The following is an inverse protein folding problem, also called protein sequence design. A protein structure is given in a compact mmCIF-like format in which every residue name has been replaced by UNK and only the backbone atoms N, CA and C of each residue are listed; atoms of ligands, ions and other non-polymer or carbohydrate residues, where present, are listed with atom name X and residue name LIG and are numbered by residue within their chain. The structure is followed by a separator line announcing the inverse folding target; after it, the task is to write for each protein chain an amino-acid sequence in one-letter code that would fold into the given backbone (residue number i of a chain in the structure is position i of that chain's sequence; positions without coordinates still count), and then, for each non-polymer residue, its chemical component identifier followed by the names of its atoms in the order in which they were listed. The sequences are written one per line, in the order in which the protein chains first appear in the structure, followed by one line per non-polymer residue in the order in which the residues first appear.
data_IF_580915856320
#
_entry.id   IF_580915856320
#
_cell.length_a   1.000
_cell.length_b   1.000
_cell.length_c   1.000
_cell.angle_alpha   90.00
_cell.angle_beta   90.00
_cell.angle_gamma   90.00
#
_symmetry.space_group_name_H-M   'P 1'
#
loop_
_entity.id
_entity.type
_entity.pdbx_description
1 polymer ?
#
# COMPACT_ATOMS: atom_id res chain seq x y z
N UNK A 1 -12.14 35.99 55.19
CA UNK A 1 -12.32 35.66 53.67
C UNK A 1 -11.45 35.20 53.63
N UNK A 2 -10.66 34.01 54.03
CA UNK A 2 -9.39 33.05 53.80
C UNK A 2 -9.18 31.76 53.39
N UNK A 3 -10.44 31.27 53.64
CA UNK A 3 -10.15 29.64 53.83
C UNK A 3 -10.74 29.30 52.03
N UNK A 4 -11.59 29.46 51.13
CA UNK A 4 -12.31 29.08 50.33
C UNK A 4 -10.89 29.18 49.16
N UNK A 5 -10.18 29.78 48.94
CA UNK A 5 -9.04 30.01 47.95
C UNK A 5 -7.92 29.10 47.92
N UNK A 6 -7.77 28.54 49.40
CA UNK A 6 -6.71 27.50 49.42
C UNK A 6 -7.25 26.64 49.13
N UNK A 7 -8.25 25.84 49.20
CA UNK A 7 -9.00 24.83 48.71
C UNK A 7 -8.85 24.20 46.96
N UNK A 8 -9.34 25.28 46.12
CA UNK A 8 -9.57 25.52 44.76
C UNK A 8 -7.78 25.15 44.11
N UNK A 9 -7.05 26.05 45.00
CA UNK A 9 -5.75 26.10 44.27
C UNK A 9 -5.12 24.71 44.52
N UNK A 10 -5.33 23.86 45.72
CA UNK A 10 -4.97 22.51 45.85
C UNK A 10 -5.55 21.59 45.12
N UNK A 11 -6.69 21.83 45.14
CA UNK A 11 -7.34 20.69 44.15
C UNK A 11 -7.08 20.99 42.46
N UNK A 12 -7.15 22.16 42.03
CA UNK A 12 -6.20 22.15 40.62
C UNK A 12 -4.77 21.39 40.59
N UNK A 13 -4.09 21.82 41.79
CA UNK A 13 -2.66 21.19 41.73
C UNK A 13 -2.47 19.68 41.99
N UNK A 14 -3.61 19.05 42.71
CA UNK A 14 -3.49 17.69 42.15
C UNK A 14 -4.41 17.07 41.51
N UNK A 15 -5.19 17.78 40.34
CA UNK A 15 -5.97 17.03 39.31
C UNK A 15 -4.19 17.76 38.23
N UNK A 16 -3.80 18.64 38.03
CA UNK A 16 -2.87 18.86 37.20
C UNK A 16 -1.68 17.73 37.40
N UNK A 17 -0.97 17.35 38.90
CA UNK A 17 0.05 16.45 39.02
C UNK A 17 -0.92 15.39 38.30
N UNK A 18 -2.18 14.85 38.96
CA UNK A 18 -2.82 13.71 38.49
C UNK A 18 -2.83 13.39 37.36
N UNK A 19 -3.12 14.52 36.21
CA UNK A 19 -2.94 13.95 34.78
C UNK A 19 -1.75 14.08 34.12
N UNK A 20 -0.81 14.48 34.93
CA UNK A 20 1.02 14.37 34.17
C UNK A 20 1.42 13.06 34.90
N UNK A 21 0.98 12.52 35.87
CA UNK A 21 1.88 11.11 36.30
C UNK A 21 0.90 10.22 35.66
N UNK A 22 -0.35 10.07 35.20
CA UNK A 22 -0.80 9.45 34.07
C UNK A 22 -0.44 9.11 32.72
N UNK A 23 0.31 10.25 32.21
CA UNK A 23 0.83 10.36 30.94
C UNK A 23 2.07 9.76 30.73
N UNK A 24 2.78 9.72 32.00
CA UNK A 24 4.44 9.59 31.79
C UNK A 24 4.11 8.20 32.38
N UNK A 25 2.99 7.57 33.39
CA UNK A 25 3.12 5.83 32.91
C UNK A 25 2.54 5.36 32.14
N UNK A 26 1.84 6.30 30.74
CA UNK A 26 1.49 5.44 29.87
C UNK A 26 2.38 5.43 29.04
N UNK A 27 3.27 6.40 28.91
CA UNK A 27 4.49 6.27 28.13
C UNK A 27 5.45 5.63 28.43
N UNK A 28 6.30 5.20 29.94
CA UNK A 28 6.79 3.99 30.11
C UNK A 28 5.84 2.44 29.84
N UNK A 29 5.31 2.37 29.61
CA UNK A 29 4.31 1.37 30.19
C UNK A 29 4.13 1.17 28.22
N UNK A 30 3.79 2.00 27.06
CA UNK A 30 4.16 1.60 25.96
C UNK A 30 5.37 1.62 25.61
N UNK A 31 6.69 2.37 26.22
CA UNK A 31 8.17 1.95 25.50
C UNK A 31 8.58 0.58 26.11
N UNK A 32 8.31 0.12 27.12
CA UNK A 32 8.40 -1.45 27.92
C UNK A 32 7.61 -2.22 26.97
N UNK A 33 6.51 -2.45 26.33
CA UNK A 33 6.13 -3.17 25.38
C UNK A 33 6.47 -3.06 24.01
N UNK A 34 6.51 -2.15 23.81
CA UNK A 34 7.15 -1.48 22.78
C UNK A 34 8.78 -2.83 22.99
N UNK A 35 9.81 -2.43 23.77
CA UNK A 35 10.71 -3.17 23.39
C UNK A 35 10.74 -4.71 23.64
N UNK A 36 9.61 -4.92 24.24
CA UNK A 36 9.55 -6.11 24.65
C UNK A 36 9.33 -7.31 23.38
N UNK A 37 8.54 -6.38 22.28
CA UNK A 37 8.30 -7.52 21.54
C UNK A 37 9.18 -6.99 20.04
N UNK A 38 9.94 -6.26 20.29
CA UNK A 38 11.14 -5.69 19.19
C UNK A 38 12.14 -6.95 18.62
N UNK A 39 12.49 -7.84 18.93
CA UNK A 39 13.14 -8.73 18.56
C UNK A 39 12.04 -9.53 17.47
N UNK A 40 11.01 -10.08 18.18
CA UNK A 40 10.02 -10.83 17.15
C UNK A 40 9.34 -10.54 15.94
N UNK A 41 9.32 -8.55 16.22
CA UNK A 41 8.77 -8.42 15.00
C UNK A 41 9.39 -7.80 13.82
N UNK A 42 11.17 -7.73 14.73
CA UNK A 42 11.98 -7.53 13.10
C UNK A 42 12.16 -8.79 12.35
N UNK A 43 12.18 -9.71 13.27
CA UNK A 43 12.03 -11.44 12.72
C UNK A 43 11.37 -11.52 12.14
N UNK A 44 9.77 -10.98 12.39
CA UNK A 44 8.70 -11.08 11.17
C UNK A 44 8.72 -10.64 10.11
N UNK A 45 9.47 -8.99 9.93
CA UNK A 45 9.49 -8.53 8.79
C UNK A 45 11.06 -9.21 8.12
N UNK A 46 11.42 -9.79 9.17
CA UNK A 46 12.97 -10.35 7.55
C UNK A 46 12.45 -11.62 7.11
N UNK A 47 11.44 -12.32 8.00
CA UNK A 47 10.81 -13.76 7.03
C UNK A 47 10.33 -13.07 5.82
N UNK A 48 9.57 -12.64 6.20
CA UNK A 48 8.23 -12.00 4.65
C UNK A 48 9.29 -10.83 3.94
N UNK A 49 10.63 -10.28 4.30
CA UNK A 49 11.50 -9.42 3.18
C UNK A 49 11.84 -11.36 2.42
N UNK A 50 12.22 -12.10 3.15
CA UNK A 50 12.80 -13.45 2.36
C UNK A 50 12.01 -14.19 1.75
N UNK A 51 10.81 -14.30 1.98
CA UNK A 51 10.00 -15.08 1.03
C UNK A 51 9.31 -14.19 0.04
N UNK A 52 9.32 -12.97 -0.06
CA UNK A 52 9.09 -11.89 -1.05
C UNK A 52 7.89 -12.17 -1.88
N UNK A 53 6.19 -12.54 -1.16
CA UNK A 53 5.54 -13.21 -1.79
C UNK A 53 4.59 -12.01 -2.89
N UNK A 54 4.51 -12.35 -3.52
CA UNK A 54 3.57 -10.75 -4.15
C UNK A 54 1.83 -11.00 -4.10
N UNK A 55 1.33 -9.89 -4.53
CA UNK A 55 -0.02 -9.76 -4.38
C UNK A 55 -1.29 -10.74 -4.58
N UNK A 56 -1.88 -11.25 -3.26
CA UNK A 56 -2.50 -12.08 -3.45
C UNK A 56 -2.00 -13.90 -3.34
N UNK A 57 -0.83 -13.86 -3.45
CA UNK A 57 0.09 -14.32 -2.81
C UNK A 57 0.57 -15.02 -1.75
N UNK A 58 0.66 -14.06 -0.81
CA UNK A 58 1.50 -13.68 0.19
C UNK A 58 0.75 -14.71 1.17
N UNK A 59 1.03 -15.77 1.29
CA UNK A 59 0.41 -16.87 1.85
C UNK A 59 1.15 -17.48 3.63
N UNK A 60 2.65 -17.30 3.24
CA UNK A 60 3.48 -17.52 4.37
C UNK A 60 3.55 -16.05 5.24
N UNK A 61 3.61 -14.99 4.44
CA UNK A 61 3.67 -13.52 5.27
C UNK A 61 2.09 -13.28 5.72
N UNK A 62 0.76 -13.42 5.65
CA UNK A 62 -0.23 -13.64 5.83
C UNK A 62 -0.47 -14.52 7.26
N UNK A 63 0.17 -15.71 7.19
CA UNK A 63 0.04 -17.12 8.27
C UNK A 63 0.81 -16.55 9.48
N UNK A 64 1.95 -15.98 8.91
CA UNK A 64 2.83 -15.51 10.39
C UNK A 64 2.60 -14.56 10.62
N UNK A 65 2.37 -13.41 10.16
CA UNK A 65 1.34 -12.43 11.27
C UNK A 65 0.04 -13.06 11.86
N UNK A 66 -0.70 -13.84 11.27
CA UNK A 66 -1.87 -14.17 11.48
C UNK A 66 -1.49 -15.14 13.44
N UNK A 67 -0.13 -15.48 13.16
CA UNK A 67 0.19 -16.51 14.28
C UNK A 67 0.45 -15.53 15.30
N UNK A 68 1.34 -14.77 14.93
CA UNK A 68 1.87 -13.83 16.18
C UNK A 68 0.96 -13.03 16.78
N UNK A 69 -0.13 -12.89 15.62
CA UNK A 69 -1.15 -11.56 16.54
C UNK A 69 -1.99 -13.02 17.27
N UNK A 70 -2.20 -13.95 17.16
CA UNK A 70 -3.11 -14.94 17.80
C UNK A 70 -2.21 -15.29 18.89
N UNK A 71 -1.21 -15.29 19.17
CA UNK A 71 -0.21 -15.67 20.36
C UNK A 71 0.15 -14.54 21.40
N UNK A 72 -0.45 -13.48 20.56
CA UNK A 72 -0.60 -12.41 21.60
C UNK A 72 -2.20 -11.98 22.37
N UNK A 73 -2.87 -12.99 21.84
CA UNK A 73 -4.73 -13.04 21.90
C UNK A 73 -5.21 -12.18 21.73
N UNK A 74 -5.16 -11.87 19.89
CA UNK A 74 -5.99 -11.50 19.08
C UNK A 74 -7.13 -12.78 18.70
N UNK A 75 -8.32 -12.41 18.71
CA UNK A 75 -9.26 -12.96 17.85
C UNK A 75 -8.94 -12.84 16.10
N UNK A 76 -8.43 -14.20 15.58
CA UNK A 76 -8.28 -13.91 14.06
C UNK A 76 -9.35 -14.28 12.91
N UNK A 77 -9.84 -13.34 11.83
CA UNK A 77 -10.85 -13.88 11.43
C UNK A 77 -9.91 -13.55 10.04
N UNK A 78 -9.87 -15.10 9.33
CA UNK A 78 -9.12 -15.41 8.04
C UNK A 78 -10.06 -15.15 6.50
N UNK A 79 -9.47 -15.10 5.93
CA UNK A 79 -10.03 -15.16 3.96
C UNK A 79 -11.04 -13.82 4.09
N UNK A 80 -10.83 -12.89 4.60
CA UNK A 80 -12.33 -11.68 4.79
C UNK A 80 -11.82 -10.87 3.09
N UNK A 81 -13.15 -10.77 2.72
CA UNK A 81 -13.64 -10.21 1.38
C UNK A 81 -13.19 -11.54 0.21
N UNK A 82 -13.10 -12.59 0.62
CA UNK A 82 -12.90 -13.58 -0.67
C UNK A 82 -11.45 -13.63 -0.57
N UNK A 83 -10.79 -12.76 -0.09
CA UNK A 83 -9.37 -12.76 -0.31
C UNK A 83 -8.46 -13.69 0.65
N UNK A 84 -8.24 -15.19 0.45
CA UNK A 84 -7.14 -16.29 1.09
C UNK A 84 -6.02 -15.45 1.92
N UNK A 85 -5.58 -14.39 1.51
CA UNK A 85 -4.28 -13.97 2.38
C UNK A 85 -5.11 -13.00 3.40
N UNK A 86 -6.36 -12.26 2.58
CA UNK A 86 -6.69 -11.10 3.66
C UNK A 86 -7.65 -11.62 5.12
N UNK A 87 -6.84 -10.69 6.32
CA UNK A 87 -7.62 -11.27 7.44
C UNK A 87 -7.49 -10.22 8.21
N UNK A 88 -8.29 -10.18 9.62
CA UNK A 88 -8.61 -9.35 10.84
C UNK A 88 -8.34 -9.95 11.81
N UNK A 89 -7.55 -9.70 12.45
CA UNK A 89 -7.21 -9.79 14.02
C UNK A 89 -7.69 -8.56 15.51
N UNK A 90 -8.43 -9.03 15.94
CA UNK A 90 -9.06 -8.06 17.23
C UNK A 90 -8.98 -8.42 18.03
N UNK A 91 -8.79 -7.13 18.93
CA UNK A 91 -8.41 -7.58 20.65
C UNK A 91 -10.19 -6.29 20.70
N UNK A 92 -10.94 -6.75 21.57
CA UNK A 92 -11.49 -6.01 22.15
C UNK A 92 -12.18 -6.09 23.66
N UNK A 93 -12.17 -5.01 24.45
CA UNK A 93 -12.88 -4.72 25.70
C UNK A 93 -14.07 -3.73 25.76
N UNK A 94 -14.48 -3.62 24.57
CA UNK A 94 -15.51 -2.68 24.52
C UNK A 94 -14.78 -1.14 23.69
N UNK A 95 -15.78 -0.03 23.91
CA UNK A 95 -15.32 1.20 23.39
C UNK A 95 -15.28 1.68 21.60
N UNK A 96 -14.56 2.62 21.72
CA UNK A 96 -13.91 2.63 20.00
C UNK A 96 -13.20 2.00 19.72
N UNK A 97 -14.00 1.65 17.98
CA UNK A 97 -13.16 0.65 17.00
C UNK A 97 -11.88 1.46 16.53
N UNK A 98 -10.30 1.34 16.76
CA UNK A 98 -9.69 1.55 16.44
C UNK A 98 -8.96 0.56 14.86
N UNK A 99 -9.03 1.18 13.84
CA UNK A 99 -8.44 -0.15 12.83
C UNK A 99 -6.78 0.40 12.70
N UNK A 100 -6.02 -0.17 12.06
CA UNK A 100 -4.76 -0.15 12.27
C UNK A 100 -4.47 -1.50 10.49
N UNK A 101 -3.76 -0.71 9.66
CA UNK A 101 -3.85 -1.24 8.59
C UNK A 101 -2.12 -1.83 8.57
N UNK A 102 -1.79 -2.84 7.61
CA UNK A 102 -0.92 -3.59 7.62
C UNK A 102 -0.61 -4.44 5.92
N UNK A 103 0.20 -3.64 5.55
CA UNK A 103 0.52 -4.54 3.59
C UNK A 103 2.00 -5.37 4.62
N UNK A 104 1.85 -6.15 3.28
CA UNK A 104 3.20 -7.66 3.47
C UNK A 104 3.15 -8.02 1.95
N UNK A 105 3.03 -7.64 1.04
CA UNK A 105 3.26 -7.98 -0.41
C UNK A 105 4.72 -7.23 -1.20
N UNK A 106 5.04 -8.09 -2.15
CA UNK A 106 6.50 -7.86 -2.29
C UNK A 106 5.95 -7.11 -4.46
N UNK A 107 6.87 -6.33 -4.61
CA UNK A 107 6.73 -6.22 -6.23
C UNK A 107 7.26 -6.95 -7.22
N UNK A 108 6.83 -7.68 -8.28
CA UNK A 108 7.63 -8.94 -9.05
C UNK A 108 8.99 -7.87 -9.99
N UNK A 109 9.57 -8.89 -9.85
CA UNK A 109 10.63 -8.15 -10.74
C UNK A 109 12.02 -7.77 -9.91
N UNK A 110 11.71 -7.07 -8.71
CA UNK A 110 12.71 -6.48 -7.56
C UNK A 110 13.65 -7.15 -6.76
N UNK A 111 14.08 -8.01 -7.04
CA UNK A 111 14.80 -8.92 -6.10
C UNK A 111 16.01 -8.45 -6.00
N UNK A 112 16.37 -8.50 -4.49
CA UNK A 112 17.18 -7.81 -3.85
C UNK A 112 18.30 -8.20 -2.67
N UNK A 113 19.21 -8.65 -2.47
CA UNK A 113 19.76 -9.32 -0.99
C UNK A 113 20.21 -8.04 -0.25
N UNK A 114 20.14 -8.25 0.86
CA UNK A 114 20.00 -7.37 1.72
C UNK A 114 21.84 -6.70 2.02
N UNK A 115 22.18 -6.17 0.72
CA UNK A 115 23.77 -5.65 0.54
C UNK A 115 23.41 -4.16 -0.30
N UNK A 116 24.54 -3.30 0.24
CA UNK A 116 24.54 -2.11 0.32
C UNK A 116 24.41 -1.77 -1.30
N UNK A 117 24.72 -2.59 -2.37
CA UNK A 117 25.04 -2.34 -3.99
C UNK A 117 23.57 -3.56 -4.35
N UNK A 118 23.49 -3.26 -5.94
CA UNK A 118 22.20 -4.00 -6.41
C UNK A 118 23.01 -5.41 -6.57
N UNK A 119 22.64 -6.33 -6.42
CA UNK A 119 22.72 -8.08 -6.30
C UNK A 119 21.67 -8.33 -6.41
N UNK A 120 21.47 -9.32 -7.29
CA UNK A 120 20.06 -10.18 -7.45
C UNK A 120 20.21 -11.11 -5.97
N UNK A 121 18.81 -11.74 -5.83
CA UNK A 121 18.42 -12.58 -5.19
C UNK A 121 17.73 -13.69 -5.77
N UNK A 122 18.48 -14.68 -6.34
CA UNK A 122 18.04 -15.69 -7.30
C UNK A 122 17.15 -16.82 -7.06
N UNK A 123 16.97 -16.73 -5.53
CA UNK A 123 15.93 -17.95 -5.38
C UNK A 123 14.48 -17.43 -5.23
N UNK A 124 14.14 -16.33 -5.22
CA UNK A 124 12.78 -15.18 -5.56
C UNK A 124 12.77 -14.49 -7.03
N UNK A 125 11.56 -14.50 -7.07
CA UNK A 125 10.80 -13.28 -8.21
C UNK A 125 10.31 -12.62 -7.74
N UNK A 126 10.54 -11.89 -7.07
CA UNK A 126 10.28 -10.36 -6.37
C UNK A 126 11.01 -9.75 -5.24
N UNK A 127 10.74 -8.55 -4.94
CA UNK A 127 11.30 -7.89 -3.07
C UNK A 127 10.49 -7.01 -3.11
N UNK A 128 10.95 -6.64 -1.97
CA UNK A 128 10.15 -5.53 -1.10
C UNK A 128 10.60 -4.27 -1.17
N UNK A 129 10.73 -3.48 -2.63
CA UNK A 129 11.06 -2.52 -3.14
C UNK A 129 10.94 -1.03 -2.16
N UNK A 130 9.48 -1.92 -2.01
CA UNK A 130 8.33 -0.37 -1.02
C UNK A 130 7.92 -0.58 0.32
N UNK A 131 9.05 -1.84 1.06
CA UNK A 131 8.89 -2.24 2.24
C UNK A 131 7.71 -2.70 2.85
N UNK A 132 6.75 -3.16 2.09
CA UNK A 132 5.67 -3.78 3.10
C UNK A 132 5.70 -4.84 3.70
N UNK A 133 6.91 -5.42 3.95
CA UNK A 133 7.53 -6.51 4.83
C UNK A 133 7.80 -5.30 6.26
N UNK A 134 8.20 -4.56 6.59
CA UNK A 134 8.21 -3.59 7.39
C UNK A 134 6.92 -3.01 7.72
N UNK A 135 6.15 -2.21 6.95
CA UNK A 135 4.86 -2.16 7.47
C UNK A 135 3.71 -3.17 7.40
N UNK A 136 3.59 -4.37 7.21
CA UNK A 136 2.65 -5.58 8.28
C UNK A 136 3.47 -5.80 9.15
N UNK A 137 4.56 -6.19 9.41
CA UNK A 137 4.83 -6.48 10.86
C UNK A 137 5.34 -5.19 11.98
N UNK A 138 5.42 -3.88 11.52
CA UNK A 138 5.71 -2.83 12.99
C UNK A 138 3.98 -2.29 12.79
N UNK A 139 3.04 -2.43 11.79
CA UNK A 139 2.06 -2.15 12.62
C UNK A 139 1.08 -3.51 13.32
N UNK A 140 1.43 -4.77 13.03
CA UNK A 140 1.08 -5.57 13.79
C UNK A 140 1.40 -5.43 15.51
N UNK A 141 3.15 -5.25 15.35
CA UNK A 141 3.58 -4.42 16.42
C UNK A 141 2.65 -2.93 17.27
N UNK A 142 2.44 -2.53 16.35
CA UNK A 142 1.68 -1.36 17.44
C UNK A 142 0.63 -1.85 17.83
N UNK A 143 -0.80 -2.54 16.70
CA UNK A 143 -1.58 -3.58 17.52
C UNK A 143 -1.40 -3.89 18.58
N UNK A 144 -0.46 -4.96 19.04
CA UNK A 144 -0.10 -5.53 20.33
C UNK A 144 0.58 -4.68 21.49
N UNK A 145 0.72 -3.37 21.16
CA UNK A 145 1.74 -2.73 22.33
C UNK A 145 0.25 -1.41 22.49
N UNK A 146 -0.68 -1.53 21.73
CA UNK A 146 -2.47 -0.55 21.76
C UNK A 146 -2.90 -1.54 22.67
N UNK A 147 -2.79 -3.03 22.29
CA UNK A 147 -3.58 -4.21 23.22
C UNK A 147 -3.20 -4.05 24.38
N UNK A 148 -1.93 -3.99 24.85
CA UNK A 148 -1.23 -4.41 25.91
C UNK A 148 -1.33 -2.93 27.35
N UNK A 149 -1.43 -1.90 26.46
CA UNK A 149 -2.05 -0.85 26.70
C UNK A 149 -3.05 -0.76 27.47
N UNK A 150 -4.21 -1.21 26.69
CA UNK A 150 -6.09 -1.39 26.86
C UNK A 150 -5.92 -1.95 28.31
N UNK A 151 -5.36 -2.87 28.63
CA UNK A 151 -5.32 -4.32 29.13
C UNK A 151 -4.76 -3.38 30.47
N UNK A 152 -3.71 -2.88 30.49
CA UNK A 152 -2.84 -2.35 31.79
C UNK A 152 -3.37 -1.09 32.42
N UNK A 153 -4.43 -0.44 31.27
CA UNK A 153 -4.59 0.92 31.94
C UNK A 153 -6.21 0.76 32.05
N UNK A 154 -6.24 -0.50 31.83
CA UNK A 154 -8.47 -0.59 32.15
C UNK A 154 -9.11 0.03 31.02
N UNK A 155 -8.76 0.76 30.35
CA UNK A 155 -9.31 1.37 29.02
C UNK A 155 -9.94 0.96 28.32
N UNK A 156 -11.35 1.12 28.01
CA UNK A 156 -11.92 0.87 26.98
C UNK A 156 -12.08 1.00 26.09
N UNK A 157 -11.66 0.34 24.85
CA UNK A 157 -11.31 0.12 23.29
C UNK A 157 -11.16 -1.03 22.77
N UNK A 158 -11.51 -1.38 21.16
CA UNK A 158 -11.13 -2.11 20.27
C UNK A 158 -10.03 -1.72 19.18
N UNK A 159 -8.87 -2.74 19.36
CA UNK A 159 -7.55 -2.24 18.72
C UNK A 159 -7.98 -3.66 17.63
N UNK A 160 -8.40 -3.11 16.21
CA UNK A 160 -8.19 -4.45 15.14
C UNK A 160 -7.30 -4.03 14.05
N UNK A 161 -6.09 -4.85 13.67
CA UNK A 161 -5.31 -5.25 12.52
C UNK A 161 -6.35 -5.77 11.35
N UNK A 162 -5.67 -4.59 10.85
CA UNK A 162 -6.07 -5.38 9.22
C UNK A 162 -4.99 -5.82 8.35
N UNK A 163 -4.59 -7.03 7.93
CA UNK A 163 -3.82 -7.53 7.16
C UNK A 163 -4.43 -7.06 5.76
N UNK A 164 -3.72 -6.08 5.15
CA UNK A 164 -4.31 -5.60 3.80
C UNK A 164 -3.51 -6.53 2.69
N UNK A 165 -3.42 -7.47 2.24
CA UNK A 165 -2.81 -7.92 1.15
C UNK A 165 -3.13 -7.31 -0.40
N UNK A 166 -2.31 -7.56 -1.91
CA UNK A 166 -2.61 -6.67 -2.90
C UNK A 166 -2.08 -6.09 -2.85
N UNK A 167 -1.31 -4.48 -2.47
CA UNK A 167 -1.37 -3.21 -2.74
C UNK A 167 -1.21 -3.03 -4.06
N UNK A 168 0.08 -3.37 -4.23
CA UNK A 168 0.91 -3.53 -5.38
C UNK A 168 0.48 -4.44 -6.93
N UNK A 169 -0.69 -3.27 -7.47
CA UNK A 169 -1.25 -3.70 -8.61
C UNK A 169 -2.92 -4.45 -8.32
N UNK A 170 -3.06 -4.97 -7.37
CA UNK A 170 -4.62 -5.22 -6.81
C UNK A 170 -5.17 -5.20 -6.08
N UNK A 171 -5.09 -3.92 -5.44
CA UNK A 171 -6.26 -2.97 -4.59
C UNK A 171 -6.77 -3.91 -3.71
N UNK A 172 -6.87 -4.74 -2.67
CA UNK A 172 -7.01 -5.68 -1.65
C UNK A 172 -8.04 -4.91 -0.70
N UNK A 173 -7.68 -3.98 -0.67
CA UNK A 173 -8.55 -2.62 0.53
C UNK A 173 -9.69 -2.39 0.18
N UNK A 174 -9.72 -1.91 -1.53
CA UNK A 174 -11.05 -1.75 -2.24
C UNK A 174 -12.17 -3.17 -1.99
N UNK A 175 -11.92 -4.24 -1.75
CA UNK A 175 -12.63 -5.55 -1.36
C UNK A 175 -12.49 -5.22 -0.18
N UNK A 176 -11.97 -5.20 0.75
CA UNK A 176 -12.30 -5.07 2.20
C UNK A 176 -13.43 -3.88 2.58
N UNK A 177 -13.51 -3.44 1.81
CA UNK A 177 -14.77 -1.93 1.95
C UNK A 177 -15.61 -2.30 1.29
N UNK A 178 -15.55 -2.72 0.16
CA UNK A 178 -16.82 -3.21 -0.61
C UNK A 178 -17.31 -4.29 0.31
N UNK A 179 -16.50 -5.22 0.67
CA UNK A 179 -17.17 -6.15 2.09
C UNK A 179 -17.58 -5.47 3.58
N UNK A 180 -17.57 -4.24 3.41
CA UNK A 180 -18.39 -3.56 4.71
C UNK A 180 -17.18 -3.67 5.89
N UNK A 181 -16.24 -4.05 5.76
CA UNK A 181 -15.39 -4.47 7.37
C UNK A 181 -14.94 -3.24 7.64
N UNK A 182 -15.06 -2.12 7.50
CA UNK A 182 -14.68 -0.78 7.75
C UNK A 182 -15.84 0.12 8.27
N UNK A 183 -17.27 -0.11 8.36
CA UNK A 183 -18.56 0.52 8.72
C UNK A 183 -18.73 0.39 9.98
N UNK A 184 -17.99 -0.37 11.30
CA UNK A 184 -18.15 0.10 12.20
C UNK A 184 -16.59 0.72 13.01
N UNK A 185 -15.72 1.41 12.30
CA UNK A 185 -14.43 1.56 12.48
C UNK A 185 -14.18 3.32 13.06
N UNK A 186 -14.33 3.38 14.08
CA UNK A 186 -13.98 5.09 14.51
C UNK A 186 -13.19 6.18 13.46
N UNK A 187 -11.64 5.39 13.60
CA UNK A 187 -10.90 5.69 12.96
C UNK A 187 -9.51 4.70 12.70
N UNK A 188 -9.33 4.55 11.77
CA UNK A 188 -8.07 4.05 10.54
C UNK A 188 -6.98 4.74 10.72
N UNK A 189 -5.87 3.79 11.47
CA UNK A 189 -4.76 4.49 11.17
C UNK A 189 -3.37 3.72 10.38
N UNK A 190 -2.67 4.28 9.72
CA UNK A 190 -1.81 3.93 8.39
C UNK A 190 -0.47 4.48 8.43
N UNK A 191 1.02 4.18 7.62
CA UNK A 191 2.27 4.96 7.77
C UNK A 191 2.23 3.89 6.50
N UNK A 192 3.53 4.15 5.83
CA UNK A 192 4.37 3.63 4.92
C UNK A 192 5.67 4.17 5.09
N UNK A 193 6.44 3.11 4.75
CA UNK A 193 8.11 3.30 5.06
C UNK A 193 8.43 4.03 3.50
N UNK A 194 9.54 5.43 4.00
CA UNK A 194 10.03 6.34 3.46
C UNK A 194 11.14 6.82 3.68
N UNK A 195 11.64 7.52 3.07
CA UNK A 195 13.20 8.08 3.01
C UNK A 195 12.72 9.22 4.72
N UNK A 196 11.67 10.02 4.43
CA UNK A 196 12.02 10.82 6.13
C UNK A 196 10.95 10.52 6.93
N UNK A 197 10.54 10.48 8.56
CA UNK A 197 9.75 10.58 8.82
C UNK A 197 8.76 11.86 9.07
N UNK A 198 7.54 11.80 8.76
CA UNK A 198 6.08 12.63 8.47
C UNK A 198 5.05 12.13 8.86
N UNK A 199 4.33 13.35 9.56
CA UNK A 199 2.75 12.92 9.32
C UNK A 199 1.75 14.40 8.60
N UNK A 200 1.56 13.97 7.03
CA UNK A 200 1.17 15.17 6.77
C UNK A 200 0.16 14.03 5.65
N UNK A 201 -1.32 15.98 5.79
CA UNK A 201 -2.72 15.65 5.90
C UNK A 201 -2.80 15.72 4.16
N UNK A 202 -1.82 15.32 3.67
CA UNK A 202 -1.78 15.19 1.89
C UNK A 202 -2.75 14.06 0.85
N UNK A 203 -3.48 14.63 0.25
CA UNK A 203 -3.96 13.64 -0.74
C UNK A 203 -3.14 12.54 -1.82
N UNK A 204 -3.46 12.05 -2.42
CA UNK A 204 -2.77 10.95 -3.76
C UNK A 204 -3.69 11.35 -4.81
N UNK A 205 -3.29 10.46 -5.85
CA UNK A 205 -3.75 10.43 -7.36
C UNK A 205 -4.85 8.86 -6.91
N UNK A 206 -6.41 9.29 -7.56
CA UNK A 206 -7.03 8.08 -8.08
C UNK A 206 -6.04 7.89 -9.01
N UNK A 207 -6.73 6.07 -9.03
CA UNK A 207 -5.96 5.38 -10.37
C UNK A 207 -7.29 4.40 -10.70
N UNK A 208 -6.96 4.46 -12.17
CA UNK A 208 -7.77 3.29 -12.88
C UNK A 208 -6.94 2.30 -13.92
N UNK A 209 -6.81 1.38 -13.70
CA UNK A 209 -5.71 0.88 -14.60
C UNK A 209 -6.73 -0.46 -15.89
N UNK A 210 -6.06 -0.92 -16.90
CA UNK A 210 -6.68 -1.93 -18.14
C UNK A 210 -5.80 -2.22 -18.64
N UNK A 211 -6.41 -3.92 -18.86
CA UNK A 211 -5.24 -4.17 -20.29
C UNK A 211 -6.51 -4.47 -21.35
N UNK A 212 -5.86 -3.62 -22.36
CA UNK A 212 -6.85 -4.17 -24.16
C UNK A 212 -6.12 -4.84 -24.91
N UNK A 213 -6.68 -5.83 -25.05
CA UNK A 213 -6.40 -6.80 -25.98
C UNK A 213 -6.94 -7.03 -27.60
N UNK A 214 -6.03 -6.52 -28.29
CA UNK A 214 -6.23 -6.67 -29.41
C UNK A 214 -6.18 -7.80 -30.39
N UNK A 215 -7.23 -8.15 -31.27
CA UNK A 215 -7.09 -9.49 -32.04
C UNK A 215 -7.42 -9.46 -33.23
N UNK A 216 -6.65 -9.56 -34.17
CA UNK A 216 -6.78 -9.58 -35.91
C UNK A 216 -6.38 -11.23 -36.10
N UNK A 217 -5.68 -11.22 -37.50
CA UNK A 217 -5.62 -12.11 -38.33
C UNK A 217 -3.88 -12.61 -38.64
N UNK A 218 -3.37 -13.89 -38.19
CA UNK A 218 -2.15 -14.07 -38.59
C UNK A 218 -1.65 -14.08 -39.94
N UNK A 219 -0.65 -13.62 -40.66
CA UNK A 219 -0.36 -14.29 -41.77
C UNK A 219 1.16 -14.59 -42.22
N UNK A 220 1.78 -14.73 -43.62
CA UNK A 220 3.08 -14.51 -43.76
C UNK A 220 3.76 -13.64 -44.00
N UNK A 221 3.78 -12.54 -43.67
CA UNK A 221 4.36 -11.46 -43.69
C UNK A 221 5.26 -10.96 -45.02
N UNK A 222 5.51 -11.37 -45.34
CA UNK A 222 6.33 -11.44 -46.75
C UNK A 222 5.39 -11.99 -47.80
N UNK A 223 4.78 -13.59 -47.50
CA UNK A 223 3.96 -14.03 -48.49
C UNK A 223 2.56 -13.96 -48.83
N UNK A 224 2.14 -13.26 -47.63
CA UNK A 224 0.67 -12.98 -47.97
C UNK A 224 0.39 -11.58 -46.86
N UNK A 225 0.55 -10.92 -46.45
CA UNK A 225 0.45 -9.76 -45.79
C UNK A 225 -0.65 -9.14 -45.99
N UNK A 226 -1.86 -8.92 -47.05
CA UNK A 226 -2.63 -8.48 -47.64
C UNK A 226 -4.04 -9.48 -46.52
N UNK A 227 -3.67 -10.52 -46.19
CA UNK A 227 -4.78 -11.57 -45.58
C UNK A 227 -4.71 -11.19 -44.21
N UNK A 228 -3.28 -10.52 -43.52
CA UNK A 228 -3.17 -10.51 -42.50
C UNK A 228 -4.22 -9.01 -41.83
N UNK A 229 -4.40 -8.74 -40.59
CA UNK A 229 -4.57 -8.12 -39.84
C UNK A 229 -3.91 -7.91 -38.49
N UNK A 230 -2.96 -7.11 -38.13
CA UNK A 230 -1.85 -6.75 -37.10
C UNK A 230 -2.39 -6.31 -36.18
N UNK A 231 -2.82 -7.26 -35.32
CA UNK A 231 -2.61 -7.09 -33.35
C UNK A 231 -1.88 -5.69 -32.81
N UNK A 232 -1.11 -5.93 -33.52
CA UNK A 232 -0.07 -4.59 -32.74
C UNK A 232 -0.24 -3.53 -33.62
N UNK A 233 -0.03 -3.37 -34.77
CA UNK A 233 -0.93 -2.15 -35.37
C UNK A 233 -1.93 -1.43 -34.57
N UNK A 234 -3.14 -2.24 -33.46
CA UNK A 234 -4.10 -1.65 -33.30
C UNK A 234 -3.39 -1.49 -32.39
N UNK A 235 -2.51 -2.03 -31.15
CA UNK A 235 -2.37 -1.13 -30.10
C UNK A 235 -1.08 -0.12 -30.31
N UNK A 236 -0.63 -0.18 -31.62
CA UNK A 236 0.13 0.94 -31.45
C UNK A 236 -0.59 2.14 -31.87
N UNK A 237 -1.34 2.41 -32.88
CA UNK A 237 -2.77 3.33 -33.34
C UNK A 237 -3.02 3.85 -31.83
N UNK A 238 -3.82 2.85 -30.89
CA UNK A 238 -4.27 3.07 -29.35
C UNK A 238 -2.95 4.27 -28.93
N UNK A 239 -2.04 3.76 -28.76
CA UNK A 239 -1.21 4.29 -27.89
C UNK A 239 -0.66 5.58 -28.69
N UNK A 240 -0.34 6.20 -29.71
CA UNK A 240 -0.34 7.01 -31.06
C UNK A 240 -2.05 8.22 -30.62
N UNK A 241 -3.55 7.48 -30.45
CA UNK A 241 -4.52 8.70 -29.93
C UNK A 241 -4.03 8.92 -28.80
N UNK A 242 -3.92 7.94 -27.69
CA UNK A 242 -3.67 8.19 -26.19
C UNK A 242 -2.74 9.30 -25.89
N UNK A 243 -1.23 9.24 -26.61
CA UNK A 243 -0.36 10.12 -26.60
C UNK A 243 -0.88 11.89 -27.42
N UNK A 244 -1.43 11.83 -28.33
CA UNK A 244 -2.40 13.02 -28.71
C UNK A 244 -3.42 13.39 -27.56
N UNK A 245 -4.19 12.41 -26.81
CA UNK A 245 -4.86 13.12 -25.59
C UNK A 245 -3.87 14.06 -24.32
N UNK A 246 -2.92 13.48 -24.78
CA UNK A 246 -2.40 14.26 -23.53
C UNK A 246 -2.21 16.06 -23.45
N UNK A 247 -2.45 16.15 -24.80
CA UNK A 247 -2.42 17.60 -24.94
C UNK A 247 -3.75 18.71 -24.04
N UNK A 248 -5.12 17.81 -24.27
CA UNK A 248 -6.10 18.06 -24.32
C UNK A 248 -6.76 17.56 -23.00
N UNK A 249 -6.28 17.10 -21.54
CA UNK A 249 -7.05 16.38 -20.47
C UNK A 249 -5.96 17.30 -19.28
N UNK A 250 -6.63 17.41 -18.10
CA UNK A 250 -6.39 18.51 -16.73
C UNK A 250 -4.24 17.96 -16.46
N UNK A 251 -3.98 19.31 -16.30
CA UNK A 251 -2.49 18.74 -15.86
C UNK A 251 -1.72 18.02 -14.95
N UNK A 252 -2.44 17.70 -13.91
CA UNK A 252 -2.58 17.00 -12.88
C UNK A 252 -2.81 15.35 -12.93
N UNK A 253 -3.02 15.25 -14.44
CA UNK A 253 -3.48 13.72 -15.35
C UNK A 253 -1.95 12.64 -14.95
N UNK A 254 -2.29 11.65 -15.01
CA UNK A 254 -1.08 10.81 -15.45
C UNK A 254 -1.43 9.51 -16.10
N UNK A 255 -0.78 9.69 -17.20
CA UNK A 255 -1.32 7.82 -18.64
C UNK A 255 0.19 7.43 -18.66
N UNK A 256 0.34 5.98 -18.05
CA UNK A 256 1.20 5.15 -18.70
C UNK A 256 0.66 3.98 -19.06
N UNK A 257 1.67 3.22 -20.34
CA UNK A 257 1.19 2.34 -20.33
C UNK A 257 2.90 1.39 -20.76
N UNK A 258 2.76 -0.24 -21.18
CA UNK A 258 2.66 -1.30 -21.62
C UNK A 258 2.49 -2.30 -22.20
N UNK A 259 3.63 -2.08 -23.36
CA UNK A 259 2.69 -3.72 -24.29
C UNK A 259 3.33 -4.59 -23.51
N UNK A 260 2.52 -5.50 -23.13
CA UNK A 260 2.72 -6.75 -22.60
C UNK A 260 2.87 -8.11 -23.51
N UNK A 261 1.77 -7.85 -24.60
CA UNK A 261 1.56 -9.02 -25.76
C UNK A 261 2.45 -7.71 -26.88
N UNK A 262 3.26 -8.27 -27.85
CA UNK A 262 3.98 -7.94 -29.57
C UNK A 262 3.90 -8.64 -30.21
N UNK A 263 3.53 -9.81 -30.25
CA UNK A 263 4.12 -10.76 -31.16
C UNK A 263 4.93 -11.51 -30.79
N UNK A 264 5.67 -12.68 -31.48
CA UNK A 264 6.85 -13.57 -31.28
C UNK A 264 8.03 -13.75 -32.67
N UNK A 265 7.87 -13.69 -33.50
CA UNK A 265 8.33 -13.56 -34.81
C UNK A 265 7.86 -12.11 -35.38
N UNK A 266 8.69 -11.11 -36.12
CA UNK A 266 8.92 -10.37 -36.95
C UNK A 266 8.07 -10.75 -38.54
N UNK A 267 8.52 -11.97 -39.17
CA UNK A 267 7.96 -12.78 -40.19
C UNK A 267 6.26 -13.38 -40.03
N UNK A 268 5.94 -13.46 -39.42
CA UNK A 268 4.07 -13.42 -38.90
C UNK A 268 3.56 -11.95 -38.39
N UNK A 269 2.62 -11.94 -39.10
CA UNK A 269 1.47 -10.29 -38.60
C UNK A 269 0.65 -11.13 -37.26
N UNK A 270 0.84 -10.08 -35.74
CA UNK A 270 0.50 -10.46 -35.25
C UNK A 270 -0.95 -10.56 -35.09
N UNK A 271 -1.54 -11.82 -34.61
CA UNK A 271 -2.67 -11.91 -34.35
C UNK A 271 -3.92 -11.54 -32.92
N UNK A 272 -2.48 -10.96 -32.40
CA UNK A 272 -2.46 -10.91 -30.69
C UNK A 272 -1.78 -10.04 -30.14
N UNK A 273 -2.28 -8.65 -29.65
CA UNK A 273 -1.50 -7.77 -29.18
C UNK A 273 -2.07 -7.28 -27.67
N UNK A 274 -1.38 -7.12 -26.78
CA UNK A 274 -2.47 -6.63 -25.47
C UNK A 274 -0.98 -5.11 -25.34
N UNK A 275 -2.01 -3.87 -24.56
CA UNK A 275 -1.09 -3.27 -24.08
C UNK A 275 -1.78 -2.97 -22.69
N UNK A 276 -0.95 -2.42 -21.81
CA UNK A 276 -1.69 -2.11 -19.82
C UNK A 276 -1.37 -0.71 -20.26
N UNK A 277 -2.95 -0.71 -19.59
CA UNK A 277 -2.66 1.25 -18.97
C UNK A 277 -2.80 1.61 -17.62
N UNK A 278 -2.36 2.74 -17.39
CA UNK A 278 -2.60 3.48 -15.76
C UNK A 278 -3.16 4.79 -16.50
N UNK A 279 -4.44 5.09 -15.54
CA UNK A 279 -4.65 6.14 -16.22
C UNK A 279 -4.95 7.16 -14.64
N UNK A 280 -4.32 8.03 -14.31
CA UNK A 280 -4.03 8.78 -12.75
C UNK A 280 -4.97 10.10 -13.04
N UNK A 281 -5.47 10.78 -11.69
CA UNK A 281 -5.67 12.15 -11.44
C UNK A 281 -6.39 12.27 -10.07
N UNK A 282 -5.88 13.54 -9.16
CA UNK A 282 -6.49 13.56 -8.00
C UNK A 282 -7.88 13.79 -7.89
N UNK A 283 -8.95 13.91 -8.51
CA UNK A 283 -9.97 13.61 -8.61
C UNK A 283 -10.60 12.21 -9.68
N UNK A 284 -11.25 11.47 -8.58
CA UNK A 284 -11.48 10.32 -8.87
C UNK A 284 -12.73 10.24 -10.73
N UNK A 285 -13.53 11.39 -10.56
CA UNK A 285 -14.46 11.80 -11.51
C UNK A 285 -13.41 12.25 -12.86
N UNK A 286 -12.77 12.44 -12.83
CA UNK A 286 -11.50 12.80 -13.73
C UNK A 286 -10.50 11.52 -14.37
N UNK A 287 -10.59 11.22 -13.59
CA UNK A 287 -10.09 9.79 -14.08
C UNK A 287 -11.06 8.97 -14.85
N UNK A 288 -12.27 8.80 -14.74
CA UNK A 288 -13.64 7.82 -14.99
C UNK A 288 -13.40 8.89 -16.79
N UNK A 289 -13.52 10.13 -16.70
CA UNK A 289 -13.63 11.15 -17.70
C UNK A 289 -12.39 10.44 -18.81
N UNK A 290 -11.16 10.34 -18.10
CA UNK A 290 -10.04 10.32 -19.11
C UNK A 290 -10.03 8.52 -19.85
N UNK A 291 -10.25 8.00 -18.90
CA UNK A 291 -10.33 6.37 -18.88
C UNK A 291 -11.03 6.02 -19.82
N UNK A 292 -12.55 6.60 -20.08
CA UNK A 292 -13.68 6.29 -20.93
C UNK A 292 -12.93 7.49 -22.56
N UNK A 293 -12.40 8.36 -22.41
CA UNK A 293 -11.49 8.59 -23.50
C UNK A 293 -10.61 7.77 -24.27
N UNK A 294 -9.79 7.01 -23.19
CA UNK A 294 -8.70 5.67 -23.69
C UNK A 294 -9.69 4.85 -23.99
N UNK A 295 -10.53 3.82 -23.84
CA UNK A 295 -11.49 3.10 -23.98
C UNK A 295 -12.09 3.66 -25.66
N UNK A 296 -12.36 4.54 -25.67
CA UNK A 296 -13.38 5.49 -27.06
C UNK A 296 -11.71 5.15 -27.98
N UNK A 297 -10.36 5.61 -27.59
CA UNK A 297 -9.36 5.40 -28.42
C UNK A 297 -8.84 4.00 -28.97
N UNK A 298 -9.26 3.27 -27.74
CA UNK A 298 -8.84 1.85 -28.44
C UNK A 298 -9.71 1.07 -29.41
N UNK A 299 -11.68 1.58 -29.30
CA UNK A 299 -12.08 1.44 -30.18
C UNK A 299 -12.17 2.03 -31.81
N UNK A 300 -11.39 3.12 -31.73
CA UNK A 300 -11.00 4.12 -33.14
C UNK A 300 -10.03 2.95 -33.23
N UNK A 301 -8.91 2.66 -33.22
CA UNK A 301 -7.84 2.27 -33.11
C UNK A 301 -8.22 0.74 -33.76
N UNK A 302 -9.01 -0.04 -33.22
CA UNK A 302 -9.33 -0.99 -33.95
C UNK A 302 -10.11 -1.38 -35.23
N UNK A 303 -10.94 -0.37 -35.03
CA UNK A 303 -11.17 0.07 -36.54
C UNK A 303 -10.80 0.68 -37.34
N UNK A 304 -9.86 1.41 -37.14
CA UNK A 304 -9.04 1.60 -38.39
C UNK A 304 -7.93 0.58 -39.12
N UNK A 305 -7.45 -0.08 -38.02
CA UNK A 305 -6.89 -1.72 -38.49
C UNK A 305 -7.54 -2.29 -38.95
N UNK A 306 -8.87 -2.66 -38.69
CA UNK A 306 -9.41 -3.98 -39.42
C UNK A 306 -9.26 -4.94 -37.81
N UNK A 307 -9.25 -4.49 -36.65
CA UNK A 307 -9.18 -5.76 -35.75
C UNK A 307 -9.85 -5.97 -34.91
N UNK A 308 -9.67 -6.36 -33.54
CA UNK A 308 -10.97 -6.31 -32.48
C UNK A 308 -10.37 -6.12 -31.27
N UNK A 309 -10.96 -5.04 -30.04
CA UNK A 309 -10.89 -5.15 -29.25
C UNK A 309 -11.87 -5.53 -27.68
N UNK A 310 -11.24 -5.92 -27.01
CA UNK A 310 -11.77 -5.74 -25.40
C UNK A 310 -10.79 -5.47 -24.17
N UNK A 311 -11.51 -5.36 -23.71
CA UNK A 311 -10.65 -4.34 -22.11
C UNK A 311 -10.91 -5.13 -20.76
N UNK A 312 -9.99 -5.04 -19.63
CA UNK A 312 -10.35 -5.47 -18.59
C UNK A 312 -9.80 -4.95 -17.79
N UNK A 313 -10.61 -4.17 -16.64
CA UNK A 313 -10.59 -3.41 -15.80
C UNK A 313 -9.76 -4.15 -14.61
N UNK A 314 -8.27 -3.60 -14.67
CA UNK A 314 -7.41 -4.98 -13.28
C UNK A 314 -7.68 -3.97 -12.10
N UNK A 315 -7.73 -2.76 -11.58
CA UNK A 315 -8.40 -2.13 -10.44
C UNK A 315 -8.56 -0.62 -10.48
N UNK A 316 -8.94 -0.38 -9.52
CA UNK A 316 -8.80 0.78 -9.45
C UNK A 316 -8.89 1.75 -8.15
N UNK A 317 -8.45 2.37 -7.91
CA UNK A 317 -8.49 3.25 -6.39
C UNK A 317 -9.11 4.42 -6.39
N UNK A 318 -9.44 4.82 -5.28
CA UNK A 318 -9.75 6.44 -4.93
C UNK A 318 -8.58 7.21 -4.05
N UNK A 319 -8.05 8.67 -4.24
CA UNK A 319 -7.17 9.38 -3.74
C UNK A 319 -7.59 8.91 -2.01
N UNK A 320 -6.28 9.18 -1.65
CA UNK A 320 -6.58 9.40 0.53
C UNK A 320 -7.53 10.64 0.64
N UNK A 321 -8.45 10.39 1.13
CA UNK A 321 -9.27 11.60 2.13
C UNK A 321 -8.09 12.18 3.13
N UNK A 322 -7.84 13.34 3.51
CA UNK A 322 -7.26 14.02 4.56
C UNK A 322 -7.63 13.95 5.69
N UNK A 323 -6.95 13.75 6.72
CA UNK A 323 -7.53 13.98 8.33
C UNK A 323 -6.83 15.02 9.19
N UNK A 324 -6.95 16.24 8.99
CA UNK A 324 -6.16 16.83 9.27
C UNK A 324 -5.85 16.71 11.06
N UNK A 325 -6.89 15.89 12.06
CA UNK A 325 -7.15 16.12 13.37
C UNK A 325 -6.28 14.67 13.29
N UNK A 326 -6.16 13.75 12.92
CA UNK A 326 -5.61 12.38 13.29
C UNK A 326 -3.97 12.60 12.80
N UNK A 327 -3.33 13.74 11.85
CA UNK A 327 -2.54 14.30 11.18
C UNK A 327 -1.73 14.89 12.29
N UNK A 328 -2.41 15.83 12.76
CA UNK A 328 -1.42 16.82 14.15
C UNK A 328 -1.57 15.75 15.06
N UNK A 329 -2.42 14.84 15.51
CA UNK A 329 -2.08 13.93 16.68
C UNK A 329 -1.12 12.92 16.66
N UNK A 330 -0.69 12.27 15.21
CA UNK A 330 0.74 11.43 14.93
C UNK A 330 1.93 12.63 14.95
N UNK A 331 1.44 13.77 14.06
CA UNK A 331 2.78 14.35 13.86
C UNK A 331 3.70 14.89 15.76
N UNK A 332 2.57 14.98 16.63
CA UNK A 332 2.64 15.52 18.13
C UNK A 332 3.31 14.22 18.64
N UNK A 333 3.08 13.15 18.65
CA UNK A 333 3.37 11.89 18.89
C UNK A 333 5.26 11.46 18.21
N UNK A 334 5.02 11.83 17.13
CA UNK A 334 6.43 11.60 15.78
C UNK A 334 7.65 12.64 17.34
N UNK A 335 7.16 13.82 17.26
CA UNK A 335 8.14 14.84 17.72
C UNK A 335 8.40 14.69 19.45
N UNK A 336 7.33 13.91 20.23
CA UNK A 336 8.10 13.65 21.23
C UNK A 336 9.02 12.03 21.23
N UNK A 337 8.51 10.93 20.58
CA UNK A 337 8.83 9.81 20.47
C UNK A 337 10.85 10.33 19.62
N UNK A 338 11.08 11.64 18.92
CA UNK A 338 12.32 12.14 18.32
C UNK A 338 12.65 10.81 17.42
N UNK A 339 13.67 11.42 16.86
CA UNK A 339 14.48 10.81 15.33
C UNK A 339 14.75 9.57 16.04
N UNK A 340 15.04 8.65 15.07
CA UNK A 340 16.06 7.49 15.22
C UNK A 340 17.34 7.68 15.02
N UNK A 341 18.21 7.34 16.23
CA UNK A 341 19.93 7.37 15.52
C UNK A 341 20.15 6.24 15.30
N UNK A 342 20.80 6.05 14.74
CA UNK A 342 21.48 4.73 13.77
C UNK A 342 23.18 4.58 14.36
N UNK A 343 23.34 3.59 14.61
CA UNK A 343 24.71 3.29 14.66
C UNK A 343 25.55 3.39 13.56
N UNK A 344 27.05 3.62 13.79
CA UNK A 344 28.35 3.96 12.71
C UNK A 344 28.28 2.61 11.59
N UNK A 345 27.65 1.24 11.79
CA UNK A 345 27.39 0.57 10.76
C UNK A 345 26.34 0.65 10.24
N UNK A 346 25.47 1.13 10.84
CA UNK A 346 24.31 1.42 9.82
C UNK A 346 24.31 2.77 9.21
N UNK A 347 24.82 3.74 9.48
CA UNK A 347 25.31 5.04 8.84
C UNK A 347 26.58 4.28 7.66
N UNK A 348 27.31 3.62 7.53
CA UNK A 348 28.05 3.10 7.09
C UNK A 348 27.23 2.37 5.53
N UNK A 349 26.53 1.67 5.90
CA UNK A 349 25.37 0.80 5.46
C UNK A 349 25.18 2.09 4.31
N UNK A 350 24.23 2.94 4.90
CA UNK A 350 23.22 3.70 4.87
C UNK A 350 24.09 4.73 3.09
N UNK A 351 25.22 5.38 3.62
CA UNK A 351 26.21 5.73 2.69
C UNK A 351 26.67 4.79 1.55
N UNK A 352 26.94 4.07 1.23
CA UNK A 352 27.41 2.96 0.79
C UNK A 352 25.94 2.74 -0.23
N UNK A 353 24.72 2.43 -0.15
CA UNK A 353 23.55 2.69 -0.56
C UNK A 353 23.41 4.06 -0.85
N UNK A 354 23.76 5.23 -0.92
CA UNK A 354 23.67 6.37 -1.47
C UNK A 354 24.51 6.96 -2.21
N UNK A 355 25.82 6.25 -2.62
CA UNK A 355 26.32 6.58 -3.72
C UNK A 355 26.24 5.89 -5.07
N UNK A 356 25.22 4.59 -4.78
CA UNK A 356 24.64 3.93 -6.03
C UNK A 356 23.43 4.92 -6.45
N UNK A 357 22.68 5.84 -5.71
CA UNK A 357 21.53 6.88 -5.96
C UNK A 357 22.43 7.71 -6.98
N UNK A 358 21.63 8.07 -8.30
CA UNK A 358 22.18 9.01 -9.40
C UNK A 358 21.64 10.66 -7.96
N UNK A 359 22.40 11.69 -7.70
CA UNK A 359 22.02 12.51 -7.82
C UNK A 359 21.60 13.82 -8.52
N UNK A 360 20.16 13.65 -8.92
CA UNK A 360 19.97 14.68 -9.83
C UNK A 360 19.82 16.57 -9.16
#
# INVERSE_FOLDING_TARGET
MGGKKNILQKQSTFLIALVFSISTLADSSLNSSINKHQETFEQVAMKIWDWAEVGYQEYKSSELLQSELAAQGFTITKGVADIPTAFIAEYSNGGPVIGILGEFDALPGLMQTASPFREIKEDVSAGHACGHHMFGAASAWAAVTVKEWLVKSKTKGTVRFYGTPAEEGGSGKVYMVRAGLFEDVDAVLHWHPSSSNGANAESSNSNKSAKFKFSGISAHAAGSPDKGRSALDGVEAMNMMVNMMREHIPQESRMHYVITKGGLAPNVVPDVAEVYYYVRHPKRQKVQEIFDWVVKASEGAAMGTDTSVTHEVMHGNYSKLPNDVLQKIMHKNLLKRGGIKYSKKENEFAEEIYKTMNPH
#
